data_IF_001416338239
#
_entry.id   IF_001416338239
#
_cell.length_a   1.000
_cell.length_b   1.000
_cell.length_c   1.000
_cell.angle_alpha   90.00
_cell.angle_beta   90.00
_cell.angle_gamma   90.00
#
_symmetry.space_group_name_H-M   'P 1'
#
loop_
_entity.id
_entity.type
_entity.pdbx_description
1 polymer ?
#
# COMPACT_ATOMS: atom_id res chain seq x y z
N UNK A 1 -18.60 -13.92 12.85
CA UNK A 1 -17.55 -12.91 13.07
C UNK A 1 -17.56 -12.36 14.24
N UNK A 2 -16.42 -12.27 14.59
CA UNK A 2 -16.18 -12.45 16.23
C UNK A 2 -15.73 -10.91 16.43
N UNK A 3 -16.06 -10.20 18.12
CA UNK A 3 -16.31 -8.91 18.34
C UNK A 3 -14.78 -8.12 18.11
N UNK A 4 -13.88 -8.29 17.13
CA UNK A 4 -12.49 -7.56 16.45
C UNK A 4 -12.56 -7.26 15.89
N UNK A 5 -13.53 -7.08 14.81
CA UNK A 5 -13.14 -5.82 13.85
C UNK A 5 -15.23 -4.85 13.57
N UNK A 6 -14.75 -4.05 13.47
CA UNK A 6 -15.17 -2.91 13.41
C UNK A 6 -16.08 -2.81 11.68
N UNK A 7 -17.11 -2.51 11.73
CA UNK A 7 -17.80 -2.38 9.98
C UNK A 7 -17.20 -0.69 9.80
N UNK A 8 -17.04 -1.19 8.41
CA UNK A 8 -16.72 0.57 7.96
C UNK A 8 -17.59 1.53 7.46
N UNK A 9 -19.00 0.98 7.39
CA UNK A 9 -20.29 2.09 6.84
C UNK A 9 -19.99 3.06 7.38
N UNK A 10 -20.19 4.17 6.60
CA UNK A 10 -19.87 5.51 6.41
C UNK A 10 -18.70 5.81 6.81
N UNK A 11 -17.61 5.22 6.55
CA UNK A 11 -16.37 5.85 6.54
C UNK A 11 -15.94 5.80 4.77
N UNK A 12 -15.18 7.07 4.78
CA UNK A 12 -14.12 7.34 3.59
C UNK A 12 -12.88 6.59 3.80
N UNK A 13 -12.51 5.61 2.77
CA UNK A 13 -11.55 4.88 2.52
C UNK A 13 -10.72 5.65 1.57
N UNK A 14 -9.06 5.97 1.69
CA UNK A 14 -8.47 6.43 0.59
C UNK A 14 -7.27 5.00 0.47
N UNK A 15 -7.30 4.61 -0.93
CA UNK A 15 -5.96 3.68 -1.38
C UNK A 15 -5.51 4.32 -2.71
N UNK A 16 -3.68 4.72 -2.82
CA UNK A 16 -3.31 4.95 -3.24
C UNK A 16 -2.78 3.56 -3.96
N UNK A 17 -2.56 4.31 -5.15
CA UNK A 17 -2.15 2.52 -6.25
C UNK A 17 -3.05 1.56 -6.20
N UNK A 18 -4.00 2.44 -6.17
CA UNK A 18 -5.98 1.65 -6.15
C UNK A 18 -6.30 0.66 -7.58
N UNK A 19 -5.57 1.00 -8.95
CA UNK A 19 -5.75 0.80 -10.16
C UNK A 19 -5.44 -0.80 -10.22
N UNK A 20 -4.74 -1.62 -9.43
CA UNK A 20 -4.08 -2.89 -10.00
C UNK A 20 -3.69 -3.44 -8.84
N UNK A 21 -3.32 -4.86 -8.28
CA UNK A 21 -2.26 -5.42 -7.86
C UNK A 21 -3.20 -5.15 -6.41
N UNK A 22 -2.20 -5.29 -4.88
CA UNK A 22 -2.96 -5.12 -3.74
C UNK A 22 -3.70 -3.69 -3.41
N UNK A 23 -3.28 -2.71 -4.02
CA UNK A 23 -4.17 -1.58 -3.92
C UNK A 23 -6.04 -1.95 -4.69
N UNK A 24 -5.93 -2.58 -5.75
CA UNK A 24 -7.41 -3.14 -6.51
C UNK A 24 -8.08 -4.08 -5.20
N UNK A 25 -7.37 -4.80 -4.59
CA UNK A 25 -7.78 -5.94 -3.75
C UNK A 25 -8.19 -5.76 -2.61
N UNK A 26 -7.54 -4.30 -2.07
CA UNK A 26 -7.96 -3.77 -0.63
C UNK A 26 -8.69 -3.11 -0.65
N UNK A 27 -8.59 -2.15 -2.33
CA UNK A 27 -10.31 -1.17 -2.72
C UNK A 27 -11.47 -2.39 -2.43
N UNK A 28 -11.12 -3.47 -2.75
CA UNK A 28 -12.68 -4.32 -2.97
C UNK A 28 -12.87 -4.79 -1.67
N UNK A 29 -11.76 -5.05 -0.68
CA UNK A 29 -12.61 -5.57 1.04
C UNK A 29 -12.49 -4.58 1.03
N UNK A 30 -12.02 -3.27 1.17
CA UNK A 30 -12.76 -2.15 1.69
C UNK A 30 -14.38 -1.63 2.00
N UNK A 31 -14.80 -1.73 0.41
CA UNK A 31 -16.00 -1.89 -0.24
C UNK A 31 -16.74 -2.76 0.30
N UNK A 32 -16.51 -3.84 0.40
CA UNK A 32 -17.19 -4.90 0.58
C UNK A 32 -17.13 -4.42 2.54
N UNK A 33 -16.65 -4.27 3.23
CA UNK A 33 -16.77 -4.02 4.48
C UNK A 33 -17.64 -2.27 4.89
N UNK A 34 -18.38 -1.87 3.60
CA UNK A 34 -19.27 -1.13 4.05
C UNK A 34 -18.61 0.67 3.82
N UNK A 35 -16.82 0.91 3.44
CA UNK A 35 -16.58 1.79 2.94
C UNK A 35 -17.29 2.37 1.90
N UNK A 36 -17.19 3.92 1.75
CA UNK A 36 -16.71 4.82 0.56
C UNK A 36 -15.36 4.24 0.32
N UNK A 37 -14.95 4.01 -1.04
CA UNK A 37 -13.58 3.88 -1.30
C UNK A 37 -13.13 4.66 -2.59
N UNK A 38 -12.19 5.94 -2.29
CA UNK A 38 -11.57 6.66 -3.01
C UNK A 38 -10.23 5.83 -3.39
N UNK A 39 -9.96 5.63 -5.22
CA UNK A 39 -8.79 5.35 -5.47
C UNK A 39 -8.10 5.84 -6.52
N UNK A 40 -6.39 6.08 -6.08
CA UNK A 40 -5.81 7.33 -6.35
C UNK A 40 -4.82 5.94 -7.76
N UNK A 41 -4.31 6.96 -8.52
CA UNK A 41 -3.12 6.43 -9.38
C UNK A 41 -2.49 7.42 -10.33
N UNK A 42 -2.04 7.01 -11.40
CA UNK A 42 -1.79 7.68 -12.23
C UNK A 42 -2.62 7.44 -14.40
N UNK A 43 -2.75 6.04 -13.65
CA UNK A 43 -3.46 5.96 -15.43
C UNK A 43 -4.73 5.55 -15.14
N UNK A 44 -5.60 6.90 -15.36
CA UNK A 44 -6.61 6.75 -15.34
C UNK A 44 -7.57 5.73 -15.72
N UNK A 45 -7.36 5.29 -17.51
CA UNK A 45 -8.12 4.15 -17.76
C UNK A 45 -7.86 2.71 -16.68
N UNK A 46 -6.83 2.43 -16.35
CA UNK A 46 -6.64 1.35 -15.18
C UNK A 46 -7.58 1.92 -13.44
N UNK A 47 -7.79 2.88 -13.11
CA UNK A 47 -8.39 3.47 -12.43
C UNK A 47 -9.82 3.19 -12.70
N UNK A 48 -10.61 3.63 -13.69
CA UNK A 48 -11.87 3.80 -13.74
C UNK A 48 -12.23 2.21 -14.31
N UNK A 49 -11.22 1.42 -14.99
CA UNK A 49 -11.46 0.27 -15.62
C UNK A 49 -11.72 -0.66 -13.72
N UNK A 50 -11.27 -0.11 -13.01
CA UNK A 50 -11.25 -1.19 -11.84
C UNK A 50 -12.36 -0.60 -11.07
N UNK A 51 -12.89 0.53 -10.85
CA UNK A 51 -13.79 1.02 -10.60
C UNK A 51 -15.03 0.78 -10.92
N UNK A 52 -15.00 0.84 -12.55
CA UNK A 52 -16.29 -0.19 -12.96
C UNK A 52 -16.63 -1.99 -12.44
N UNK A 53 -15.23 -2.17 -12.63
CA UNK A 53 -15.45 -3.53 -12.13
C UNK A 53 -16.57 -4.04 -10.47
N UNK A 54 -15.52 -3.04 -9.81
CA UNK A 54 -15.98 -3.07 -8.51
C UNK A 54 -17.42 -2.45 -8.06
N UNK A 55 -17.81 -1.31 -8.86
CA UNK A 55 -19.27 -0.47 -9.00
C UNK A 55 -20.19 -1.88 -9.58
N UNK A 56 -19.91 -2.75 -10.46
CA UNK A 56 -20.66 -3.45 -10.92
C UNK A 56 -21.29 -4.76 -9.93
N UNK A 57 -20.16 -4.46 -8.64
CA UNK A 57 -20.05 -5.58 -7.63
C UNK A 57 -21.22 -5.20 -6.65
N UNK A 58 -21.36 -3.44 -6.83
CA UNK A 58 -22.40 -3.15 -5.62
C UNK A 58 -21.50 -1.93 -5.02
N UNK A 59 -20.27 -1.85 -5.04
CA UNK A 59 -19.23 -1.17 -4.44
C UNK A 59 -19.50 0.36 -4.69
N UNK A 60 -19.12 1.18 -3.70
CA UNK A 60 -19.35 2.28 -4.26
C UNK A 60 -17.46 2.99 -3.76
N UNK A 61 -17.04 2.63 -5.23
CA UNK A 61 -15.97 3.46 -5.76
C UNK A 61 -15.86 4.60 -6.23
N UNK A 62 -15.30 5.93 -5.91
CA UNK A 62 -14.69 6.57 -6.49
C UNK A 62 -13.21 6.84 -6.83
N UNK A 63 -13.29 7.38 -8.23
CA UNK A 63 -12.21 7.84 -8.91
C UNK A 63 -11.41 8.99 -8.57
N UNK A 64 -9.94 8.62 -8.08
CA UNK A 64 -9.55 10.36 -8.20
C UNK A 64 -8.25 10.44 -8.14
N UNK A 65 -7.51 10.60 -9.53
CA UNK A 65 -6.00 10.56 -10.21
C UNK A 65 -5.41 11.19 -9.43
N UNK A 66 -4.35 10.74 -9.11
CA UNK A 66 -2.96 11.54 -8.40
C UNK A 66 -1.63 10.86 -8.99
N UNK A 67 -0.75 11.35 -9.23
CA UNK A 67 0.73 11.46 -8.90
C UNK A 67 1.22 11.80 -7.16
N UNK A 68 1.31 10.09 -6.52
CA UNK A 68 2.34 10.29 -5.20
C UNK A 68 3.51 11.30 -4.93
N UNK A 69 3.91 11.15 -6.24
CA UNK A 69 5.18 11.66 -6.18
C UNK A 69 4.81 13.59 -6.41
N UNK A 70 4.03 14.02 -6.31
CA UNK A 70 3.45 15.19 -6.52
C UNK A 70 2.63 15.59 -5.34
N UNK A 71 2.50 16.66 -4.58
CA UNK A 71 2.19 16.43 -3.19
C UNK A 71 0.92 17.59 -3.73
N UNK A 72 1.37 18.25 -5.23
CA UNK A 72 0.07 18.96 -5.11
C UNK A 72 -1.27 18.53 -5.75
N UNK A 73 -0.68 17.37 -6.91
CA UNK A 73 -2.08 16.25 -7.19
C UNK A 73 -2.09 15.77 -6.21
N UNK A 74 -1.94 15.05 -4.95
CA UNK A 74 -2.11 14.52 -3.95
C UNK A 74 -3.12 15.26 -3.14
N UNK A 75 -2.94 17.04 -2.82
CA UNK A 75 -3.78 17.63 -2.03
C UNK A 75 -5.04 17.78 -2.66
N UNK A 76 -4.92 18.12 -4.06
CA UNK A 76 -6.18 18.00 -5.06
C UNK A 76 -7.02 16.82 -5.15
N UNK A 77 -6.36 15.47 -4.86
CA UNK A 77 -7.42 14.39 -4.82
C UNK A 77 -8.19 14.43 -3.64
N UNK A 78 -7.28 14.58 -2.82
CA UNK A 78 -7.99 14.63 -1.46
C UNK A 78 -8.66 15.56 -0.73
N UNK A 79 -8.63 17.11 -1.87
CA UNK A 79 -9.12 17.86 -2.00
C UNK A 79 -10.89 17.48 -1.84
N UNK A 80 -10.33 16.96 -3.22
CA UNK A 80 -11.69 16.42 -4.65
C UNK A 80 -12.83 15.32 -3.57
N UNK A 81 -12.18 14.48 -2.98
CA UNK A 81 -12.49 13.30 -2.10
C UNK A 81 -13.42 13.45 -0.55
N UNK A 82 -12.31 14.45 0.43
CA UNK A 82 -12.65 14.60 1.35
C UNK A 82 -14.24 15.63 1.08
N UNK A 83 -13.82 16.58 0.01
CA UNK A 83 -14.97 17.74 -0.19
C UNK A 83 -16.55 17.14 -0.19
N UNK A 84 -16.66 15.43 -1.05
CA UNK A 84 -17.83 14.93 -1.09
C UNK A 84 -18.20 13.76 0.05
N UNK A 85 -17.49 13.25 0.55
CA UNK A 85 -17.41 12.22 1.52
C UNK A 85 -17.22 12.16 2.90
N UNK A 86 -16.27 13.85 3.25
CA UNK A 86 -15.95 14.26 4.52
C UNK A 86 -14.53 13.71 4.71
N UNK A 87 -13.67 13.82 6.03
CA UNK A 87 -12.46 13.44 6.40
C UNK A 87 -12.40 11.38 6.13
N UNK A 88 -11.32 11.58 5.34
CA UNK A 88 -10.46 10.09 5.38
C UNK A 88 -10.30 9.46 6.61
N UNK A 89 -11.10 8.44 7.32
CA UNK A 89 -11.00 7.62 8.09
C UNK A 89 -9.79 6.77 8.14
N UNK A 90 -9.72 6.20 6.93
CA UNK A 90 -8.77 4.97 6.57
C UNK A 90 -8.06 5.28 5.42
N UNK A 91 -6.80 5.48 5.13
CA UNK A 91 -5.81 5.66 4.53
C UNK A 91 -4.63 4.54 3.98
N UNK A 92 -4.66 3.85 3.06
CA UNK A 92 -3.93 2.66 2.75
C UNK A 92 -3.02 2.81 1.49
N UNK A 93 -1.63 3.35 1.20
CA UNK A 93 -0.88 3.57 0.84
C UNK A 93 -0.04 2.48 0.50
N UNK A 94 -0.62 1.96 -1.25
CA UNK A 94 -0.39 0.78 -1.98
C UNK A 94 0.28 1.55 -3.00
N UNK A 95 0.83 2.39 -3.73
CA UNK A 95 1.27 3.15 -4.63
C UNK A 95 2.61 2.64 -4.62
N UNK A 96 3.57 2.39 -5.51
CA UNK A 96 5.03 1.72 -5.32
C UNK A 96 5.57 0.95 -6.53
N UNK A 97 6.54 1.52 -6.64
CA UNK A 97 7.16 1.08 -8.11
C UNK A 97 8.91 0.93 -8.02
N UNK A 98 9.51 -0.41 -9.07
CA UNK A 98 10.74 -0.19 -8.68
C UNK A 98 11.30 -0.02 -10.31
N UNK A 99 12.71 -0.42 -10.68
CA UNK A 99 13.41 0.06 -11.68
C UNK A 99 13.53 -1.28 -12.38
N UNK A 100 14.24 -1.48 -13.53
CA UNK A 100 14.89 -2.88 -13.93
C UNK A 100 16.49 -2.96 -13.49
N UNK A 101 16.90 -1.85 -13.57
CA UNK A 101 18.58 -2.11 -13.16
C UNK A 101 18.98 -1.90 -11.63
N UNK A 102 18.72 -2.72 -10.98
CA UNK A 102 18.93 -2.61 -9.59
C UNK A 102 20.11 -2.93 -9.10
N UNK A 103 20.95 -2.93 -9.59
CA UNK A 103 22.28 -3.18 -9.00
C UNK A 103 23.00 -2.37 -8.80
N UNK A 104 24.26 -2.13 -8.24
CA UNK A 104 24.94 -0.66 -8.14
C UNK A 104 25.72 0.00 -9.36
N UNK A 105 26.23 -0.82 -10.29
CA UNK A 105 27.00 -1.16 -11.52
C UNK A 105 25.83 -0.89 -12.72
N UNK A 106 24.76 -0.70 -12.21
CA UNK A 106 23.35 -0.45 -13.58
C UNK A 106 22.51 0.42 -13.31
N UNK A 107 22.30 0.82 -11.96
CA UNK A 107 21.39 1.68 -10.82
C UNK A 107 21.95 2.97 -11.75
N UNK A 108 21.30 4.20 -12.25
CA UNK A 108 20.72 5.48 -12.68
C UNK A 108 21.05 6.22 -11.01
N UNK A 109 21.50 7.40 -10.73
CA UNK A 109 20.97 8.55 -10.10
C UNK A 109 19.49 8.56 -10.05
N UNK A 110 19.01 9.12 -11.02
CA UNK A 110 17.64 9.25 -11.64
C UNK A 110 16.66 8.05 -11.16
N UNK A 111 17.35 7.39 -11.66
CA UNK A 111 16.15 5.77 -11.01
C UNK A 111 16.30 5.33 -9.77
N UNK A 112 17.29 5.92 -9.24
CA UNK A 112 17.47 5.96 -7.60
C UNK A 112 16.58 6.66 -7.37
N UNK A 113 16.26 8.08 -7.50
CA UNK A 113 15.39 9.15 -7.12
C UNK A 113 13.72 8.86 -7.36
N UNK A 114 13.69 8.36 -8.61
CA UNK A 114 12.37 7.98 -8.75
C UNK A 114 11.74 7.00 -7.79
N UNK A 115 12.42 6.18 -7.30
CA UNK A 115 12.32 5.26 -6.28
C UNK A 115 11.78 5.89 -5.44
N UNK A 116 12.91 6.41 -4.26
CA UNK A 116 12.39 7.39 -3.19
C UNK A 116 11.36 8.54 -3.77
N UNK A 117 10.98 8.81 -4.38
CA UNK A 117 10.20 10.02 -5.09
C UNK A 117 8.79 9.26 -4.48
N UNK A 118 8.91 7.96 -5.32
CA UNK A 118 7.61 7.17 -5.60
C UNK A 118 7.15 6.71 -3.77
N UNK A 119 8.23 5.66 -3.97
CA UNK A 119 8.12 5.03 -2.39
C UNK A 119 7.99 5.50 -1.30
N UNK A 120 8.31 6.22 -0.99
CA UNK A 120 8.89 7.40 0.55
C UNK A 120 8.21 8.73 0.46
N UNK A 121 8.70 8.85 -0.56
CA UNK A 121 8.17 10.65 -0.41
C UNK A 121 6.36 10.95 -0.48
N UNK A 122 6.12 10.21 -1.72
CA UNK A 122 4.80 9.82 -1.84
C UNK A 122 3.88 9.61 -1.02
N UNK A 123 4.41 8.31 0.01
CA UNK A 123 3.46 8.11 1.22
C UNK A 123 3.36 9.18 2.13
N UNK A 124 4.69 9.78 2.06
CA UNK A 124 4.64 11.36 3.00
C UNK A 124 3.70 12.52 2.66
N UNK A 125 3.54 12.18 1.19
CA UNK A 125 2.29 13.05 0.17
C UNK A 125 0.96 13.00 0.59
N UNK A 126 0.69 11.65 0.97
CA UNK A 126 -0.79 11.28 1.08
C UNK A 126 -1.08 11.23 2.52
N UNK A 127 -0.13 10.83 3.61
CA UNK A 127 0.02 11.16 5.12
C UNK A 127 -0.60 12.49 5.35
N UNK A 128 0.18 13.53 4.92
CA UNK A 128 0.08 14.69 4.83
C UNK A 128 -1.04 15.92 4.50
N UNK A 129 -1.38 14.85 3.39
CA UNK A 129 -3.09 15.38 2.97
C UNK A 129 -4.17 14.75 4.11
N UNK A 130 -4.18 13.70 4.85
CA UNK A 130 -5.37 12.84 5.84
C UNK A 130 -5.16 13.52 7.04
N UNK A 131 -3.91 13.33 7.71
CA UNK A 131 -3.57 14.05 8.99
C UNK A 131 -4.35 15.39 9.79
N UNK A 132 -4.48 16.11 9.26
CA UNK A 132 -5.72 17.21 9.79
C UNK A 132 -6.86 16.97 9.82
N UNK A 133 -7.50 16.15 9.01
CA UNK A 133 -8.55 15.48 9.09
C UNK A 133 -9.21 14.50 9.63
N UNK A 134 -7.93 13.62 10.08
CA UNK A 134 -8.26 12.56 11.07
C UNK A 134 -8.00 13.36 12.45
N UNK A 135 -6.97 13.78 12.77
CA UNK A 135 -7.19 14.82 14.09
C UNK A 135 -8.34 15.22 14.53
N UNK A 136 -8.99 15.48 13.28
CA UNK A 136 -10.22 16.56 13.57
C UNK A 136 -11.54 16.10 13.83
N UNK A 137 -11.27 14.34 13.17
CA UNK A 137 -12.37 13.19 13.39
C UNK A 137 -11.92 12.71 14.81
N UNK A 138 -10.89 13.10 15.39
CA UNK A 138 -10.69 11.94 16.78
C UNK A 138 -10.14 10.76 16.43
N UNK A 139 -9.15 10.84 14.84
CA UNK A 139 -8.51 9.38 14.59
C UNK A 139 -8.86 9.02 13.29
N UNK A 140 -7.83 7.97 13.01
CA UNK A 140 -7.74 7.34 11.43
C UNK A 140 -6.59 6.12 11.30
N UNK A 141 -6.95 5.50 10.28
CA UNK A 141 -6.36 4.08 10.16
C UNK A 141 -5.41 4.26 8.95
N UNK A 142 -4.12 3.92 9.15
CA UNK A 142 -3.26 3.92 7.83
C UNK A 142 -2.15 2.87 7.83
N UNK A 143 -2.46 2.27 6.26
CA UNK A 143 -1.72 1.32 6.48
C UNK A 143 -0.82 1.55 5.35
N UNK A 144 0.51 1.76 5.57
CA UNK A 144 1.66 1.94 4.57
C UNK A 144 2.16 0.57 3.69
N UNK A 145 1.95 -0.03 2.90
CA UNK A 145 2.36 -0.77 2.20
C UNK A 145 3.81 -0.90 2.04
N UNK A 146 4.61 -1.26 2.54
CA UNK A 146 6.12 -1.87 2.90
C UNK A 146 6.04 -3.24 1.79
N UNK A 147 7.24 -4.20 2.17
CA UNK A 147 7.68 -5.14 1.50
C UNK A 147 8.34 -5.86 2.59
N UNK A 148 8.89 -6.88 2.46
CA UNK A 148 9.96 -7.98 2.99
C UNK A 148 11.04 -7.62 2.89
N UNK A 149 11.47 -6.74 1.88
CA UNK A 149 12.28 -5.83 1.67
C UNK A 149 12.87 -4.99 2.43
N UNK A 150 11.81 -3.95 3.33
CA UNK A 150 12.13 -3.32 3.97
C UNK A 150 11.58 -3.38 5.36
N UNK A 151 11.44 -4.79 5.31
CA UNK A 151 11.32 -5.37 7.36
C UNK A 151 13.03 -6.21 7.52
N UNK A 152 13.57 -6.69 5.99
CA UNK A 152 14.51 -6.90 6.48
C UNK A 152 15.28 -7.30 4.84
N UNK A 153 17.20 -6.58 5.17
CA UNK A 153 18.08 -7.09 3.92
C UNK A 153 17.82 -7.92 2.80
N UNK A 154 17.13 -7.45 1.45
CA UNK A 154 17.62 -8.51 0.44
C UNK A 154 17.85 -7.89 -0.61
N UNK A 155 18.99 -8.36 -1.64
CA UNK A 155 20.09 -7.96 -2.68
C UNK A 155 18.75 -7.89 -3.84
N UNK A 156 17.68 -8.78 -4.04
CA UNK A 156 17.02 -9.23 -5.48
C UNK A 156 16.06 -7.74 -5.65
N UNK A 157 15.52 -7.46 -4.93
CA UNK A 157 14.97 -6.27 -4.72
C UNK A 157 15.92 -4.70 -5.36
N UNK A 158 16.94 -4.50 -5.23
CA UNK A 158 17.30 -4.09 -5.65
C UNK A 158 18.09 -2.48 -4.19
N UNK A 159 19.03 -1.68 -4.29
CA UNK A 159 18.92 -0.88 -3.14
C UNK A 159 18.17 0.38 -3.66
N UNK A 160 17.60 0.80 -4.37
CA UNK A 160 16.74 1.78 -3.89
C UNK A 160 15.17 1.52 -3.64
N UNK A 161 14.76 0.08 -3.75
CA UNK A 161 13.75 0.05 -3.35
C UNK A 161 14.02 -0.46 -1.98
N UNK A 162 14.63 -1.48 -1.45
CA UNK A 162 15.41 -1.71 -0.29
C UNK A 162 14.94 -0.60 0.55
N UNK A 163 15.83 0.39 0.27
CA UNK A 163 16.11 1.71 0.59
C UNK A 163 14.72 2.23 1.19
N UNK A 164 13.91 2.71 0.05
CA UNK A 164 12.76 3.10 -0.03
C UNK A 164 11.60 2.81 0.93
N UNK A 165 11.84 1.09 1.14
CA UNK A 165 11.03 0.39 1.92
C UNK A 165 11.30 0.53 3.51
N UNK A 166 12.38 0.18 3.56
CA UNK A 166 13.02 -0.06 4.92
C UNK A 166 13.03 1.53 5.84
N UNK A 167 12.71 2.80 4.88
CA UNK A 167 12.90 4.10 5.00
C UNK A 167 10.76 4.44 6.10
N UNK A 168 10.49 3.15 5.56
CA UNK A 168 9.25 3.29 5.81
C UNK A 168 8.83 3.07 7.31
N UNK A 169 9.46 2.69 8.24
CA UNK A 169 9.66 2.03 9.21
C UNK A 169 9.66 2.98 10.29
N UNK A 170 10.67 4.41 10.11
CA UNK A 170 10.70 4.94 11.82
C UNK A 170 9.81 6.07 10.98
N UNK A 171 9.54 5.95 9.55
CA UNK A 171 8.04 7.25 9.44
C UNK A 171 6.76 6.69 10.08
N UNK A 172 6.76 5.04 10.43
CA UNK A 172 5.83 5.10 10.61
C UNK A 172 5.79 4.92 12.52
N UNK A 173 6.85 4.55 12.74
CA UNK A 173 7.31 5.05 14.40
C UNK A 173 6.77 6.56 15.17
N UNK A 174 7.53 7.30 14.02
CA UNK A 174 6.99 8.97 14.11
C UNK A 174 5.87 8.93 14.45
N UNK A 175 5.20 8.54 13.48
CA UNK A 175 3.63 8.92 13.18
C UNK A 175 2.78 8.31 14.44
N UNK A 176 3.41 7.21 14.98
CA UNK A 176 2.79 6.49 15.90
C UNK A 176 2.88 7.07 17.42
N UNK A 177 4.13 7.51 17.47
CA UNK A 177 4.55 8.43 18.68
C UNK A 177 3.44 9.47 19.18
N UNK A 178 3.81 10.30 17.59
CA UNK A 178 2.85 11.97 17.44
C UNK A 178 1.60 12.03 17.51
N UNK A 179 1.09 11.15 16.50
CA UNK A 179 -0.29 11.08 16.25
C UNK A 179 -1.30 10.01 17.29
N UNK A 180 -0.60 9.00 18.01
CA UNK A 180 -1.22 8.30 18.49
C UNK A 180 -2.46 9.08 19.84
N UNK A 181 -1.99 10.17 20.24
CA UNK A 181 -2.69 11.11 20.77
C UNK A 181 -4.04 11.54 20.45
N UNK A 182 -3.93 11.61 19.30
CA UNK A 182 -4.98 12.13 18.34
C UNK A 182 -6.08 10.80 17.77
N UNK A 183 -5.83 9.48 17.84
CA UNK A 183 -6.24 8.39 18.08
C UNK A 183 -6.16 8.14 16.42
N UNK A 184 -5.02 8.36 15.86
CA UNK A 184 -4.69 7.67 14.79
C UNK A 184 -3.45 6.23 14.99
N UNK A 185 -3.82 5.79 14.07
CA UNK A 185 -2.77 4.60 13.85
C UNK A 185 -2.15 4.05 12.83
N UNK A 186 -1.09 3.67 13.04
CA UNK A 186 -0.49 3.83 11.84
C UNK A 186 0.29 2.32 11.78
N UNK A 187 0.50 1.46 10.50
CA UNK A 187 0.98 0.00 10.60
C UNK A 187 1.50 0.11 9.79
N UNK A 188 3.34 -0.57 9.94
CA UNK A 188 3.86 -0.73 8.44
C UNK A 188 4.17 -2.06 7.99
N UNK A 189 3.25 -2.29 7.17
CA UNK A 189 3.05 -3.58 6.34
C UNK A 189 3.59 -3.77 5.48
N UNK A 190 4.56 -5.23 6.07
CA UNK A 190 5.52 -5.93 5.01
C UNK A 190 5.25 -6.97 4.17
N UNK A 191 4.28 -6.95 3.16
CA UNK A 191 4.23 -8.52 2.22
C UNK A 191 5.86 -8.82 1.92
N UNK A 192 5.62 -9.94 1.85
CA UNK A 192 6.42 -10.72 1.35
C UNK A 192 6.08 -11.04 -0.77
N UNK A 193 6.17 -12.00 -1.53
CA UNK A 193 6.20 -11.99 -2.86
C UNK A 193 4.71 -12.32 -3.04
N UNK A 194 4.03 -11.46 -4.00
CA UNK A 194 2.73 -10.92 -4.12
C UNK A 194 2.56 -10.83 -5.20
N UNK A 195 1.61 -12.12 -6.11
CA UNK A 195 1.53 -12.55 -7.58
C UNK A 195 0.61 -11.30 -8.09
N UNK A 196 1.38 -9.94 -8.77
CA UNK A 196 0.83 -9.02 -9.06
C UNK A 196 1.47 -8.43 -10.47
N UNK A 197 0.51 -7.71 -11.29
CA UNK A 197 1.82 -7.03 -12.18
C UNK A 197 2.86 -6.67 -12.47
N UNK A 198 3.19 -5.89 -11.34
CA UNK A 198 4.83 -5.17 -11.02
C UNK A 198 5.63 -6.51 -11.60
N UNK A 199 5.46 -7.86 -11.20
CA UNK A 199 6.42 -8.77 -11.31
C UNK A 199 7.13 -8.83 -12.73
N UNK A 200 6.12 -8.06 -13.88
CA UNK A 200 6.58 -8.47 -14.82
C UNK A 200 7.39 -7.63 -15.66
N UNK A 201 8.16 -6.53 -14.38
CA UNK A 201 8.83 -5.72 -14.37
C UNK A 201 10.20 -6.08 -13.98
N UNK A 202 9.94 -7.00 -13.66
CA UNK A 202 11.26 -7.76 -13.12
C UNK A 202 12.46 -7.74 -14.00
N UNK A 203 13.74 -7.93 -14.25
CA UNK A 203 14.10 -8.51 -15.00
C UNK A 203 14.78 -9.94 -15.43
N UNK A 204 14.50 -10.67 -14.35
CA UNK A 204 13.87 -11.91 -14.72
C UNK A 204 12.25 -12.41 -14.34
N UNK A 205 11.36 -12.03 -14.93
CA UNK A 205 10.39 -12.40 -14.50
C UNK A 205 10.31 -14.02 -13.83
N UNK A 206 9.41 -14.20 -12.58
CA UNK A 206 8.98 -15.59 -11.87
C UNK A 206 7.76 -16.30 -13.62
N UNK A 207 8.16 -17.64 -13.13
CA UNK A 207 7.58 -18.87 -13.95
C UNK A 207 6.24 -18.73 -12.82
N UNK A 208 5.22 -19.12 -14.14
CA UNK A 208 4.06 -19.76 -13.34
C UNK A 208 3.58 -20.22 -11.94
N UNK A 209 4.84 -21.50 -11.79
CA UNK A 209 4.79 -22.34 -11.12
C UNK A 209 4.81 -21.81 -9.45
N UNK A 210 6.17 -20.29 -9.87
CA UNK A 210 6.42 -19.51 -8.94
C UNK A 210 5.33 -18.62 -8.38
N UNK A 211 4.89 -18.57 -9.28
CA UNK A 211 3.47 -17.13 -8.98
C UNK A 211 2.34 -18.26 -8.69
N UNK A 212 2.37 -19.27 -8.47
CA UNK A 212 1.51 -19.81 -8.05
C UNK A 212 1.51 -20.05 -6.67
N UNK A 213 3.14 -20.05 -6.03
CA UNK A 213 3.47 -20.24 -4.45
C UNK A 213 3.35 -18.75 -4.09
N UNK A 214 3.35 -17.84 -4.57
CA UNK A 214 3.17 -16.90 -3.87
C UNK A 214 1.83 -16.42 -2.98
N UNK A 215 1.57 -15.09 -2.26
CA UNK A 215 0.57 -14.64 -1.76
C UNK A 215 -0.19 -14.05 -3.01
N UNK A 216 -1.34 -13.99 -3.16
CA UNK A 216 -2.47 -13.61 -3.67
C UNK A 216 -2.82 -12.14 -3.38
N UNK A 217 -3.21 -11.26 -4.39
CA UNK A 217 -3.32 -9.26 -3.40
C UNK A 217 -5.01 -9.95 -2.59
N UNK A 218 -5.69 -11.09 -2.65
CA UNK A 218 -6.53 -11.05 -2.11
C UNK A 218 -6.26 -11.26 -0.34
N UNK A 219 -5.30 -12.43 -0.18
CA UNK A 219 -4.32 -12.40 0.98
C UNK A 219 -4.10 -11.66 1.53
N UNK A 220 -3.51 -10.44 1.22
CA UNK A 220 -3.29 -9.47 1.22
C UNK A 220 -3.76 -8.20 1.28
N UNK A 221 -4.93 -7.98 1.17
CA UNK A 221 -6.50 -7.26 1.66
C UNK A 221 -7.08 -8.01 2.84
N UNK A 222 -7.10 -8.79 2.86
CA UNK A 222 -7.67 -9.93 4.16
C UNK A 222 -7.10 -8.91 5.64
N UNK A 223 -5.44 -8.99 5.51
CA UNK A 223 -4.93 -8.81 6.61
C UNK A 223 -4.92 -7.65 6.49
N UNK A 224 -4.34 -6.45 5.29
CA UNK A 224 -4.91 -4.81 5.76
C UNK A 224 -6.56 -4.80 6.05
N UNK A 225 -7.39 -5.58 5.81
CA UNK A 225 -8.58 -5.24 6.61
C UNK A 225 -8.34 -5.62 7.85
N UNK A 226 -8.02 -6.55 8.11
CA UNK A 226 -7.87 -6.57 9.89
C UNK A 226 -7.09 -6.07 10.44
N UNK A 227 -5.88 -5.02 9.63
CA UNK A 227 -5.14 -4.39 10.24
C UNK A 227 -6.34 -2.80 10.93
N UNK A 228 -6.74 -2.42 9.80
CA UNK A 228 -7.81 -1.20 9.49
C UNK A 228 -8.76 -0.61 10.33
N UNK A 229 -9.45 -2.27 10.17
CA UNK A 229 -10.95 -2.39 11.10
C UNK A 229 -10.82 -3.07 12.47
N UNK A 230 -9.15 -2.92 13.41
CA UNK A 230 -8.95 -3.18 14.28
C UNK A 230 -9.81 -2.06 15.13
N UNK A 231 -10.23 -2.76 16.53
CA UNK A 231 -10.64 -1.39 17.62
C UNK A 231 -9.77 -0.44 17.78
N UNK A 232 -10.50 0.86 17.79
CA UNK A 232 -9.77 2.08 18.04
C UNK A 232 -8.86 2.10 18.78
N UNK A 233 -8.76 1.32 20.15
CA UNK A 233 -7.59 1.37 21.11
C UNK A 233 -6.11 0.22 20.61
N UNK A 234 -6.52 -0.58 19.65
CA UNK A 234 -5.60 -1.41 19.09
C UNK A 234 -4.63 -0.80 17.97
N UNK A 235 -2.88 -1.02 17.92
CA UNK A 235 -2.81 -0.43 16.53
C UNK A 235 -1.71 -1.42 16.40
N UNK A 236 -1.89 -1.95 15.28
CA UNK A 236 -1.21 -2.92 15.15
C UNK A 236 -0.08 -2.15 14.58
N UNK A 237 1.01 -2.12 15.02
CA UNK A 237 2.35 -1.30 14.62
C UNK A 237 3.09 -1.60 13.04
N UNK A 238 2.87 -3.44 13.05
CA UNK A 238 4.40 -3.95 12.25
C UNK A 238 3.14 -5.03 12.01
N UNK A 239 3.26 -5.77 11.02
CA UNK A 239 2.71 -6.89 9.78
C UNK A 239 3.52 -7.38 9.07
N UNK A 240 4.12 -8.29 9.22
CA UNK A 240 5.01 -9.41 8.31
C UNK A 240 3.98 -10.65 7.89
N UNK A 241 3.70 -10.29 6.64
CA UNK A 241 3.25 -11.76 5.80
C UNK A 241 3.76 -12.27 5.01
N UNK A 242 4.07 -13.27 4.53
CA UNK A 242 4.49 -14.19 3.51
C UNK A 242 4.07 -15.41 3.07
N UNK A 243 3.66 -15.99 1.83
CA UNK A 243 3.73 -16.99 1.21
C UNK A 243 4.48 -18.41 2.41
N UNK A 244 3.48 -19.49 2.65
CA UNK A 244 4.72 -20.12 3.45
C UNK A 244 5.71 -21.11 2.84
N UNK A 245 6.03 -21.14 1.72
CA UNK A 245 6.55 -21.22 0.38
C UNK A 245 7.53 -20.32 0.54
N UNK A 246 8.07 -19.58 0.97
CA UNK A 246 9.02 -18.27 1.27
C UNK A 246 10.54 -18.70 0.53
N UNK A 247 10.64 -18.17 -0.52
CA UNK A 247 12.02 -18.25 -1.10
C UNK A 247 13.06 -17.42 -0.70
N UNK A 248 12.79 -16.74 -0.05
CA UNK A 248 13.64 -15.50 0.39
C UNK A 248 14.43 -16.65 1.67
N UNK A 249 13.55 -17.60 2.48
CA UNK A 249 14.42 -18.42 3.78
C UNK A 249 14.39 -19.35 2.86
N UNK A 250 13.43 -20.34 2.11
CA UNK A 250 13.58 -21.92 1.74
C UNK A 250 13.75 -21.32 0.06
N UNK A 251 14.72 -22.31 0.05
CA UNK A 251 15.28 -22.21 -1.72
C UNK A 251 16.04 -20.86 -2.32
N UNK A 252 16.55 -20.37 -1.31
CA UNK A 252 17.15 -19.49 -1.50
C UNK A 252 17.92 -19.45 -2.69
N UNK A 253 18.99 -20.61 -3.03
CA UNK A 253 19.68 -21.02 -4.14
C UNK A 253 18.82 -20.75 -5.60
N UNK A 254 17.59 -21.11 -5.84
CA UNK A 254 17.07 -20.25 -7.06
C UNK A 254 16.70 -19.01 -7.07
N UNK A 255 17.24 -18.45 -6.06
CA UNK A 255 17.23 -16.78 -6.42
C UNK A 255 18.32 -16.50 -6.61
N UNK A 256 20.01 -17.21 -6.29
CA UNK A 256 20.96 -17.36 -6.89
C UNK A 256 21.05 -17.63 -8.43
N UNK A 257 20.86 -18.36 -8.59
CA UNK A 257 20.91 -18.91 -9.82
C UNK A 257 20.38 -18.13 -11.49
N UNK A 258 19.47 -16.93 -10.68
CA UNK A 258 19.31 -16.04 -11.46
C UNK A 258 19.58 -14.65 -11.52
N UNK A 259 20.50 -14.59 -11.08
CA UNK A 259 20.93 -13.33 -10.74
C UNK A 259 22.42 -12.60 -11.54
#
# INVERSE_FOLDING_TARGET
>A
MGAMQQGLDGKLAWVTGGGTGIGRATAAWLGRAGATVAISGRRVEELEKTAAELRAQGLRIEVAPADVADAASVAAAHATISGRHGPVSVLVCAAGTNVPNRSWSKLTPEGFAKVIQINLVGVANAVHAVLPGMRAAGGGSICIVSSLAGWTYKDFPGVAYSSSKTALDPLVQSLNDEEGRHGVRVCHFCPGEVATPILRTRPVPPSDEEIARMLRPEDVADAIGYVVSAPSHVCLAEVVIAPTWNRFYIGGEDLKRRA
#
